data_IF_006349390573
#
_entry.id   IF_006349390573
#
_cell.length_a   1.000
_cell.length_b   1.000
_cell.length_c   1.000
_cell.angle_alpha   90.00
_cell.angle_beta   90.00
_cell.angle_gamma   90.00
#
_symmetry.space_group_name_H-M   'P 1'
#
loop_
_entity.id
_entity.type
_entity.pdbx_description
1 polymer ?
#
# COMPACT_ATOMS: atom_id res chain seq x y z
N UNK A 1 12.95 6.97 -9.50
CA UNK A 1 12.60 5.31 -8.67
C UNK A 1 13.51 4.90 -8.26
N UNK A 2 13.55 4.21 -6.89
CA UNK A 2 15.20 3.69 -6.17
C UNK A 2 15.43 2.24 -7.26
N UNK A 3 17.03 1.98 -7.26
CA UNK A 3 17.31 1.12 -7.53
C UNK A 3 16.94 0.03 -7.54
N UNK A 4 16.51 -0.13 -5.79
CA UNK A 4 15.83 -1.95 -5.81
C UNK A 4 14.65 -1.59 -6.61
N UNK A 5 13.39 -1.16 -7.12
CA UNK A 5 12.09 -0.81 -7.99
C UNK A 5 12.56 -0.85 -9.21
N UNK A 6 13.47 -0.28 -9.73
CA UNK A 6 14.44 -0.65 -10.89
C UNK A 6 15.08 -2.16 -11.39
N UNK A 7 15.75 -2.85 -10.47
CA UNK A 7 16.53 -3.84 -10.38
C UNK A 7 14.99 -5.12 -10.50
N UNK A 8 13.93 -4.77 -9.80
CA UNK A 8 12.75 -5.79 -9.36
C UNK A 8 12.11 -6.05 -10.67
N UNK A 9 11.97 -4.33 -11.35
CA UNK A 9 11.30 -4.53 -12.17
C UNK A 9 11.84 -5.17 -13.95
N UNK A 10 12.78 -5.04 -13.89
CA UNK A 10 13.70 -5.12 -14.82
C UNK A 10 14.40 -6.90 -14.92
N UNK A 11 14.18 -7.22 -13.72
CA UNK A 11 14.65 -8.66 -13.34
C UNK A 11 13.41 -9.74 -13.35
N UNK A 12 12.27 -8.96 -13.13
CA UNK A 12 10.99 -9.72 -12.50
C UNK A 12 11.81 -10.59 -11.50
N UNK A 13 12.47 -10.28 -10.43
CA UNK A 13 12.85 -11.33 -9.09
C UNK A 13 12.71 -9.92 -7.99
N UNK A 14 12.58 -10.75 -7.14
CA UNK A 14 12.61 -10.15 -5.51
C UNK A 14 13.63 -11.01 -4.95
N UNK A 15 14.35 -11.01 -3.71
CA UNK A 15 15.38 -11.74 -2.94
C UNK A 15 15.15 -11.93 -1.93
N UNK A 16 14.83 -13.17 -1.27
CA UNK A 16 14.89 -13.52 0.05
C UNK A 16 16.15 -12.98 1.00
N UNK A 17 16.26 -13.49 2.50
CA UNK A 17 17.33 -13.41 3.21
C UNK A 17 18.74 -14.17 2.84
N UNK A 18 18.41 -15.10 2.43
CA UNK A 18 19.62 -16.28 1.74
C UNK A 18 19.38 -15.77 0.82
N UNK A 19 19.21 -14.79 -0.43
CA UNK A 19 19.51 -14.77 -1.26
C UNK A 19 18.92 -15.17 -2.65
N UNK A 20 17.87 -16.26 -2.54
CA UNK A 20 17.27 -17.16 -3.18
C UNK A 20 16.54 -16.02 -4.06
N UNK A 21 16.26 -16.23 -5.32
CA UNK A 21 15.55 -15.18 -6.22
C UNK A 21 13.66 -15.98 -6.61
N UNK A 22 13.23 -14.75 -6.54
CA UNK A 22 11.52 -15.42 -6.58
C UNK A 22 10.51 -14.50 -7.41
N UNK A 23 9.94 -15.21 -8.00
CA UNK A 23 8.82 -14.12 -9.12
C UNK A 23 8.20 -13.82 -8.17
N UNK A 24 7.95 -12.36 -8.21
CA UNK A 24 6.98 -11.71 -7.36
C UNK A 24 5.54 -11.67 -7.95
N UNK A 25 5.80 -12.52 -9.28
CA UNK A 25 4.22 -11.87 -10.19
C UNK A 25 3.45 -13.24 -10.29
N UNK A 26 2.16 -12.70 -10.20
CA UNK A 26 1.00 -11.90 -10.36
C UNK A 26 1.11 -11.48 -8.89
N UNK A 27 1.39 -11.63 -8.27
CA UNK A 27 0.96 -11.13 -7.15
C UNK A 27 1.78 -9.50 -6.31
N UNK A 28 2.88 -9.21 -6.97
CA UNK A 28 2.68 -7.74 -6.92
C UNK A 28 2.36 -7.05 -7.69
N UNK A 29 2.55 -6.08 -8.06
CA UNK A 29 1.39 -4.74 -8.19
C UNK A 29 2.34 -4.49 -9.84
N UNK A 30 2.00 -4.16 -10.75
CA UNK A 30 2.46 -3.49 -12.18
C UNK A 30 3.07 -2.04 -11.71
N UNK A 31 4.47 -1.98 -12.52
CA UNK A 31 5.34 -0.57 -12.27
C UNK A 31 4.24 0.98 -12.24
N UNK A 32 2.90 0.65 -13.29
CA UNK A 32 2.06 1.42 -13.47
C UNK A 32 1.20 1.80 -12.79
N UNK A 33 0.70 0.79 -11.85
CA UNK A 33 0.31 1.08 -10.54
C UNK A 33 0.63 2.08 -9.33
N UNK A 34 2.01 1.07 -9.40
CA UNK A 34 3.19 1.94 -8.41
C UNK A 34 3.30 3.37 -8.44
N UNK A 35 3.42 4.11 -9.86
CA UNK A 35 3.92 5.08 -10.28
C UNK A 35 2.70 5.89 -10.11
N UNK A 36 1.15 5.46 -10.20
CA UNK A 36 0.68 6.22 -9.90
C UNK A 36 -0.27 6.53 -8.41
N UNK A 37 0.12 5.59 -7.68
CA UNK A 37 0.28 5.53 -6.31
C UNK A 37 1.40 6.70 -5.53
N UNK A 38 2.81 6.78 -6.12
CA UNK A 38 3.84 7.81 -6.45
C UNK A 38 3.44 9.31 -6.83
N UNK A 39 2.20 9.53 -8.08
CA UNK A 39 2.14 10.70 -8.63
C UNK A 39 0.38 11.37 -7.76
N UNK A 40 -0.22 10.61 -6.96
CA UNK A 40 -1.34 10.89 -6.58
C UNK A 40 -0.87 11.26 -4.63
N UNK A 41 0.97 10.89 -4.54
CA UNK A 41 1.33 11.11 -3.33
C UNK A 41 1.89 12.60 -3.35
N UNK A 42 2.44 12.78 -4.38
CA UNK A 42 2.81 14.09 -4.95
C UNK A 42 1.82 15.28 -5.09
N UNK A 43 0.84 14.78 -6.11
CA UNK A 43 -0.27 15.59 -6.67
C UNK A 43 -0.99 16.40 -5.30
N UNK A 44 -1.64 15.09 -4.90
CA UNK A 44 -1.86 15.58 -3.22
C UNK A 44 -1.51 15.76 -2.15
N UNK A 45 0.25 16.10 -2.11
CA UNK A 45 0.46 15.97 -0.67
C UNK A 45 0.73 15.48 0.21
N UNK A 46 -0.40 13.88 0.03
CA UNK A 46 -0.45 13.29 1.47
C UNK A 46 0.65 12.79 2.35
N UNK A 47 0.01 13.06 3.48
CA UNK A 47 1.25 13.45 4.74
C UNK A 47 1.38 11.71 5.40
N UNK A 48 0.06 11.37 5.60
CA UNK A 48 -0.22 10.28 6.23
C UNK A 48 -0.70 8.93 5.06
N UNK A 49 -0.06 7.69 5.37
CA UNK A 49 -0.94 6.72 4.09
C UNK A 49 -0.43 5.17 4.95
N UNK A 50 -1.72 4.82 4.19
CA UNK A 50 -1.87 3.28 4.61
C UNK A 50 -1.95 2.52 3.56
N UNK A 51 -2.08 0.75 4.27
CA UNK A 51 -1.57 -0.01 3.32
C UNK A 51 -1.97 -1.22 3.90
N UNK A 52 -3.22 -1.72 3.15
CA UNK A 52 -3.51 -3.25 3.45
C UNK A 52 -3.25 -4.10 2.69
N UNK A 53 -1.82 -5.02 2.89
CA UNK A 53 -1.56 -6.16 2.29
C UNK A 53 0.07 -5.27 1.56
N UNK A 54 0.82 -5.98 2.26
CA UNK A 54 2.59 -5.25 2.02
C UNK A 54 3.12 -6.47 0.89
N UNK A 55 2.91 -7.84 1.05
CA UNK A 55 3.43 -9.10 0.58
C UNK A 55 5.12 -8.89 0.05
N UNK A 56 5.61 -8.33 -1.58
CA UNK A 56 6.80 -8.29 -1.48
C UNK A 56 7.10 -6.86 -1.51
N UNK A 57 6.20 -5.76 -1.00
CA UNK A 57 6.80 -4.87 -0.92
C UNK A 57 6.79 -3.82 -1.89
N UNK A 58 6.21 -3.82 -2.57
CA UNK A 58 6.53 -3.35 -4.22
C UNK A 58 5.79 -1.73 -4.30
N UNK A 59 4.61 -1.89 -3.91
CA UNK A 59 3.73 -0.89 -3.44
C UNK A 59 4.46 0.24 -2.51
N UNK A 60 4.59 -0.38 -1.62
CA UNK A 60 4.97 0.41 -0.58
C UNK A 60 6.96 0.86 -0.83
N UNK A 61 7.01 0.70 -1.35
CA UNK A 61 8.43 1.19 -2.39
C UNK A 61 7.94 2.31 -2.78
N UNK A 62 7.30 2.71 -4.00
CA UNK A 62 6.77 3.53 -4.08
C UNK A 62 6.22 4.30 -3.43
N UNK A 63 5.26 4.27 -2.56
CA UNK A 63 4.63 5.17 -1.82
C UNK A 63 5.88 5.85 -0.88
N UNK A 64 6.71 5.01 0.04
CA UNK A 64 7.99 5.66 0.83
C UNK A 64 8.81 6.16 0.04
N UNK A 65 8.70 6.29 -1.33
CA UNK A 65 9.97 6.99 -1.97
C UNK A 65 8.98 8.62 -2.72
N UNK A 66 7.62 8.17 -2.35
CA UNK A 66 7.20 9.51 -2.81
C UNK A 66 7.10 10.17 -1.49
N UNK A 67 7.01 9.88 -0.08
CA UNK A 67 7.23 10.96 1.23
C UNK A 67 9.03 11.20 1.14
N UNK A 68 9.94 10.06 0.79
CA UNK A 68 11.38 10.59 1.07
C UNK A 68 11.50 11.89 -0.27
N UNK A 69 11.09 11.92 -1.52
CA UNK A 69 11.57 13.10 -2.22
C UNK A 69 10.52 14.13 -2.00
N UNK A 70 9.43 14.21 -1.77
CA UNK A 70 9.02 15.04 -0.55
C UNK A 70 9.82 15.83 1.20
N UNK A 71 10.75 14.89 1.22
CA UNK A 71 11.13 15.15 2.87
C UNK A 71 10.24 15.09 3.55
N UNK A 72 8.64 14.68 3.68
CA UNK A 72 7.84 14.46 4.22
C UNK A 72 6.76 13.34 4.51
N UNK A 73 6.40 12.85 5.59
CA UNK A 73 5.21 11.99 5.37
C UNK A 73 5.53 10.85 6.19
N UNK A 74 4.50 9.86 6.48
CA UNK A 74 4.47 8.93 6.90
C UNK A 74 3.55 7.55 6.07
N UNK A 75 4.06 6.29 5.89
CA UNK A 75 3.30 5.32 5.78
C UNK A 75 3.58 3.97 6.64
N UNK A 76 2.28 3.21 6.73
CA UNK A 76 1.59 2.46 7.40
C UNK A 76 1.79 1.46 6.41
N UNK A 77 2.05 0.51 6.54
CA UNK A 77 1.43 -1.18 6.25
C UNK A 77 0.96 -2.12 7.19
N UNK A 78 -0.16 -2.87 6.76
CA UNK A 78 -0.47 -4.05 7.17
C UNK A 78 -0.38 -5.19 6.56
N UNK A 79 -0.34 -6.58 7.27
CA UNK A 79 0.01 -7.49 6.61
C UNK A 79 0.45 -8.81 7.69
N UNK A 80 -0.89 -9.74 7.78
CA UNK A 80 -0.63 -10.71 8.61
C UNK A 80 0.53 -12.24 8.44
N UNK A 81 0.74 -11.80 7.41
CA UNK A 81 2.24 -12.73 6.56
C UNK A 81 3.43 -12.64 6.25
N UNK A 82 3.91 -11.53 6.63
CA UNK A 82 4.97 -11.12 6.49
C UNK A 82 6.10 -12.04 6.49
N UNK A 83 6.05 -12.73 7.96
CA UNK A 83 7.25 -13.38 8.14
C UNK A 83 7.09 -15.31 7.36
N UNK A 84 5.25 -15.33 7.98
CA UNK A 84 5.11 -16.78 7.62
C UNK A 84 5.13 -17.38 6.00
N UNK A 85 4.72 -16.26 4.94
CA UNK A 85 4.47 -16.25 3.83
C UNK A 85 5.54 -15.73 2.74
N UNK A 86 5.72 -14.65 3.07
CA UNK A 86 6.36 -13.38 2.31
C UNK A 86 8.13 -13.55 2.49
N UNK A 87 8.21 -14.32 3.30
CA UNK A 87 9.66 -14.57 3.67
C UNK A 87 10.48 -13.01 4.37
N UNK A 88 9.87 -12.37 4.94
CA UNK A 88 9.97 -10.48 4.94
C UNK A 88 10.42 -10.49 3.91
N UNK A 89 10.29 -10.44 2.72
CA UNK A 89 10.99 -10.12 1.60
C UNK A 89 10.50 -8.60 1.58
N UNK A 90 9.33 -8.09 1.80
CA UNK A 90 8.93 -6.64 1.90
C UNK A 90 9.50 -5.76 2.13
N UNK A 91 9.88 -6.17 3.67
CA UNK A 91 10.60 -5.25 4.93
C UNK A 91 11.79 -5.54 4.55
N UNK A 92 12.69 -6.42 4.35
CA UNK A 92 14.22 -6.27 3.18
C UNK A 92 14.05 -5.57 2.36
N UNK A 93 13.05 -5.34 1.65
CA UNK A 93 12.97 -4.61 0.00
C UNK A 93 13.15 -2.94 0.92
N UNK A 94 12.11 -2.43 1.99
CA UNK A 94 12.24 -1.45 2.07
C UNK A 94 13.62 -0.82 3.09
N UNK A 95 14.54 -2.03 3.83
CA UNK A 95 15.21 -1.86 4.36
C UNK A 95 16.66 -0.99 2.92
N UNK A 96 16.34 -2.26 2.50
CA UNK A 96 17.98 -2.37 1.03
C UNK A 96 17.52 -0.74 0.25
N UNK A 97 16.32 -0.21 0.51
CA UNK A 97 16.09 0.89 -0.38
C UNK A 97 16.34 1.84 0.34
N UNK A 98 16.82 2.07 1.92
CA UNK A 98 16.59 2.89 2.85
C UNK A 98 15.65 3.73 2.83
N UNK A 99 14.26 3.09 3.09
CA UNK A 99 13.30 3.47 3.88
C UNK A 99 12.43 3.58 4.70
N UNK A 100 13.35 2.58 5.62
CA UNK A 100 12.56 2.38 6.67
C UNK A 100 12.15 3.59 7.72
N UNK A 101 12.60 5.19 7.87
CA UNK A 101 12.20 6.33 8.09
C UNK A 101 11.18 6.75 7.92
N UNK A 102 10.54 6.63 6.67
CA UNK A 102 9.11 6.65 6.17
C UNK A 102 8.27 5.30 6.41
N UNK A 103 8.21 4.63 7.52
CA UNK A 103 7.81 3.31 7.37
C UNK A 103 7.30 2.38 8.81
N UNK A 104 6.25 2.17 8.76
CA UNK A 104 5.94 1.66 9.99
C UNK A 104 4.93 0.33 9.46
N UNK A 105 5.14 -0.96 10.09
CA UNK A 105 4.77 -1.75 9.53
C UNK A 105 4.00 -2.73 10.83
N UNK A 106 2.82 -3.68 10.59
CA UNK A 106 2.36 -4.33 11.51
C UNK A 106 1.57 -5.62 11.12
N UNK A 107 2.94 -6.72 11.53
CA UNK A 107 2.50 -7.97 11.30
C UNK A 107 1.07 -8.82 12.15
N UNK A 108 -0.03 -8.15 11.82
CA UNK A 108 -1.53 -8.53 12.13
C UNK A 108 -2.59 -8.43 11.23
N UNK A 109 -3.85 -8.86 11.30
CA UNK A 109 -4.14 -8.68 10.39
C UNK A 109 -5.32 -7.70 10.65
N UNK A 110 -5.57 -6.86 10.03
CA UNK A 110 -6.19 -5.69 9.40
C UNK A 110 -7.30 -5.34 10.51
N UNK A 111 -8.66 -6.25 10.54
CA UNK A 111 -9.61 -6.41 11.68
C UNK A 111 -8.72 -6.08 12.69
N UNK A 112 -7.98 -5.93 13.61
CA UNK A 112 -7.52 -6.02 14.37
C UNK A 112 -6.70 -4.57 14.78
N UNK A 113 -5.82 -4.50 13.63
CA UNK A 113 -5.19 -2.93 13.95
C UNK A 113 -5.89 -2.22 13.31
N UNK A 114 -6.79 -2.01 12.79
CA UNK A 114 -7.85 -0.64 12.39
C UNK A 114 -8.33 -0.47 13.12
N UNK A 115 -9.07 -1.03 13.96
CA UNK A 115 -9.53 -0.19 15.50
C UNK A 115 -8.68 0.73 16.04
N UNK A 116 -7.52 0.17 16.58
CA UNK A 116 -6.77 0.92 17.16
C UNK A 116 -6.30 2.21 16.31
N UNK A 117 -6.09 1.86 15.16
CA UNK A 117 -5.41 3.42 14.60
C UNK A 117 -6.97 4.28 14.63
N UNK A 118 -7.77 3.80 14.46
CA UNK A 118 -9.16 4.49 14.62
C UNK A 118 -9.23 5.32 16.05
N UNK A 119 -9.19 4.16 16.85
CA UNK A 119 -9.22 4.61 18.20
C UNK A 119 -8.23 5.35 19.12
N UNK A 120 -6.62 5.32 18.42
CA UNK A 120 -5.50 6.41 18.27
C UNK A 120 -5.79 8.35 17.71
N UNK A 121 -7.11 8.11 16.63
CA UNK A 121 -7.36 9.58 16.45
C UNK A 121 -6.52 9.31 14.63
N UNK A 122 -5.18 8.31 14.38
CA UNK A 122 -4.82 8.98 13.52
C UNK A 122 -5.55 8.99 11.87
N UNK A 123 -5.01 9.62 11.32
CA UNK A 123 -5.69 10.31 9.82
C UNK A 123 -5.29 9.76 8.87
N UNK A 124 -5.53 9.70 7.86
CA UNK A 124 -4.63 9.41 6.42
C UNK A 124 -5.20 10.10 5.69
N UNK A 125 -4.56 10.50 4.70
CA UNK A 125 -4.73 11.13 3.23
C UNK A 125 -4.80 10.01 1.81
N UNK A 126 -4.22 8.94 2.58
CA UNK A 126 -4.37 8.02 1.42
C UNK A 126 -4.09 6.28 1.64
N UNK A 127 -5.47 5.69 1.23
CA UNK A 127 -5.69 4.72 1.74
C UNK A 127 -5.44 3.37 0.65
N UNK A 128 -4.35 2.71 1.05
CA UNK A 128 -4.68 1.34 -0.36
C UNK A 128 -4.61 0.37 -0.05
N UNK A 129 -5.77 -0.69 -0.53
CA UNK A 129 -6.13 -1.77 0.02
C UNK A 129 -5.97 -2.72 -1.16
N UNK A 130 -4.97 -4.09 -0.83
CA UNK A 130 -4.61 -4.58 -1.35
C UNK A 130 -4.12 -6.25 -1.03
N UNK A 131 -5.42 -6.32 0.22
CA UNK A 131 -4.99 -7.33 1.32
C UNK A 131 -5.81 -8.65 1.06
N UNK A 132 -6.40 -9.85 1.54
CA UNK A 132 -6.99 -10.91 0.96
C UNK A 132 -7.71 -11.17 -0.08
N UNK A 133 -8.32 -9.95 -0.97
CA UNK A 133 -9.10 -10.41 -1.97
C UNK A 133 -10.70 -10.94 -1.57
N UNK A 134 -10.79 -11.88 0.04
CA UNK A 134 -12.06 -12.33 0.23
C UNK A 134 -13.38 -11.05 0.32
N UNK A 135 -14.37 -11.09 -0.44
CA UNK A 135 -15.38 -10.07 -0.22
C UNK A 135 -15.55 -9.06 1.32
N UNK A 136 -15.45 -10.39 2.16
CA UNK A 136 -15.79 -9.66 3.38
C UNK A 136 -14.47 -9.01 4.23
N UNK A 137 -13.12 -9.10 4.08
CA UNK A 137 -12.25 -8.81 4.48
C UNK A 137 -12.26 -7.47 3.98
N UNK A 138 -12.39 -7.14 2.86
CA UNK A 138 -12.12 -6.13 1.57
C UNK A 138 -13.29 -4.79 1.72
N UNK A 139 -14.48 -5.58 2.37
CA UNK A 139 -15.21 -4.40 2.72
C UNK A 139 -14.94 -4.24 4.07
N UNK A 140 -14.87 -5.09 4.93
CA UNK A 140 -14.54 -4.60 6.19
C UNK A 140 -13.47 -3.43 6.23
N UNK A 141 -12.29 -4.03 5.69
CA UNK A 141 -10.91 -2.75 5.35
C UNK A 141 -11.54 -1.84 4.92
N UNK A 142 -12.39 -1.28 3.81
CA UNK A 142 -13.00 -0.14 2.96
C UNK A 142 -13.83 0.51 3.58
N UNK A 143 -14.55 0.23 4.59
CA UNK A 143 -15.46 0.72 5.48
C UNK A 143 -15.35 1.34 6.49
N UNK A 144 -13.86 0.28 7.08
CA UNK A 144 -13.13 0.94 8.14
C UNK A 144 -12.08 2.30 7.22
N UNK A 145 -11.38 2.23 6.34
CA UNK A 145 -11.07 3.32 5.72
C UNK A 145 -11.42 4.51 5.20
N UNK A 146 -12.89 4.00 4.82
CA UNK A 146 -13.24 5.37 4.75
C UNK A 146 -13.78 6.42 6.27
N UNK A 147 -13.61 5.61 6.93
CA UNK A 147 -14.03 6.14 8.37
C UNK A 147 -13.41 7.41 8.95
N UNK A 148 -11.71 6.88 8.48
CA UNK A 148 -10.58 8.17 8.77
C UNK A 148 -10.41 9.22 7.65
N UNK A 149 -11.60 9.53 6.38
CA UNK A 149 -11.79 9.31 5.83
C UNK A 149 -12.89 11.35 6.05
N UNK A 150 -13.20 11.16 7.09
CA UNK A 150 -13.96 11.60 7.76
C UNK A 150 -13.90 13.38 7.80
N UNK A 151 -12.72 14.04 7.60
CA UNK A 151 -12.38 15.14 7.95
C UNK A 151 -11.56 15.76 7.12
N UNK A 152 -10.94 15.75 5.87
CA UNK A 152 -10.49 15.79 4.43
C UNK A 152 -10.59 15.60 3.10
N UNK A 153 -9.66 15.66 2.29
CA UNK A 153 -9.80 15.21 0.80
C UNK A 153 -8.53 13.56 1.05
N UNK A 154 -9.16 12.82 1.33
CA UNK A 154 -8.87 11.83 1.28
C UNK A 154 -8.99 10.74 -0.03
N UNK A 155 -7.61 10.12 0.03
CA UNK A 155 -7.94 8.90 -1.68
C UNK A 155 -7.80 7.56 -1.46
N UNK A 156 -8.94 7.05 -1.43
CA UNK A 156 -8.84 5.27 -1.27
C UNK A 156 -8.75 4.80 -2.26
N UNK A 157 -7.99 4.04 -2.93
CA UNK A 157 -7.39 3.19 -3.75
C UNK A 157 -7.85 1.84 -3.38
N UNK A 158 -8.92 0.91 -3.99
CA UNK A 158 -8.82 -0.57 -3.98
C UNK A 158 -8.64 -1.39 -4.90
N UNK A 159 -7.45 -1.95 -5.05
CA UNK A 159 -7.42 -3.33 -6.14
C UNK A 159 -7.86 -4.67 -5.56
N UNK A 160 -8.77 -5.02 -5.78
CA UNK A 160 -9.77 -5.97 -5.21
C UNK A 160 -9.49 -7.03 -6.90
N UNK A 161 -9.02 -8.49 -6.50
CA UNK A 161 -9.16 -9.50 -7.57
C UNK A 161 -10.47 -9.96 -7.20
N UNK A 162 -11.30 -9.89 -6.18
CA UNK A 162 -12.51 -10.34 -6.18
C UNK A 162 -13.80 -10.44 -7.35
N UNK A 163 -13.86 -11.57 -7.62
CA UNK A 163 -14.90 -11.03 -8.94
C UNK A 163 -16.03 -10.35 -8.64
N UNK A 164 -16.56 -10.40 -7.38
CA UNK A 164 -17.64 -9.27 -7.54
C UNK A 164 -17.30 -8.02 -6.97
N UNK A 165 -16.05 -7.52 -6.97
CA UNK A 165 -15.41 -6.50 -6.69
C UNK A 165 -14.75 -5.53 -8.11
N UNK A 166 -14.64 -5.32 -8.97
CA UNK A 166 -14.31 -4.45 -10.31
C UNK A 166 -13.10 -3.54 -9.46
N UNK A 167 -11.99 -3.32 -10.01
CA UNK A 167 -11.26 -2.35 -9.58
C UNK A 167 -11.55 -1.34 -9.01
N UNK A 168 -11.36 -0.87 -8.00
CA UNK A 168 -12.60 0.50 -7.68
C UNK A 168 -11.44 1.68 -7.60
N UNK A 169 -11.34 2.78 -7.89
CA UNK A 169 -10.48 3.79 -7.56
C UNK A 169 -11.65 4.63 -7.13
N UNK A 170 -11.71 5.27 -5.79
CA UNK A 170 -12.25 6.12 -5.07
C UNK A 170 -11.75 7.48 -4.72
N UNK A 171 -11.75 8.45 -5.51
CA UNK A 171 -10.64 9.56 -4.84
C UNK A 171 -11.79 10.47 -4.50
N UNK A 172 -11.72 10.82 -3.11
CA UNK A 172 -12.62 11.67 -2.82
C UNK A 172 -11.74 12.95 -2.42
N UNK A 173 -12.68 14.32 -3.15
CA UNK A 173 -12.25 15.52 -2.88
C UNK A 173 -12.59 16.56 -3.95
N UNK A 174 -13.50 17.05 -3.40
CA UNK A 174 -15.25 17.73 -4.51
C UNK A 174 -16.21 16.47 -4.76
N UNK A 175 -17.62 16.45 -4.97
CA UNK A 175 -18.12 15.32 -5.29
C UNK A 175 -17.85 15.30 -6.99
N UNK A 176 -16.97 15.00 -7.39
CA UNK A 176 -17.33 14.52 -8.69
C UNK A 176 -16.23 13.81 -9.49
N UNK A 177 -17.18 12.04 -9.97
CA UNK A 177 -16.40 11.20 -10.50
C UNK A 177 -15.76 10.21 -9.57
N UNK A 178 -16.74 9.60 -9.53
CA UNK A 178 -16.32 8.17 -9.62
C UNK A 178 -15.76 7.86 -11.37
N UNK A 179 -14.28 7.64 -11.42
CA UNK A 179 -13.98 7.17 -12.81
C UNK A 179 -13.61 6.06 -12.69
N UNK A 180 -14.42 4.68 -13.06
CA UNK A 180 -14.03 3.29 -13.66
C UNK A 180 -12.61 3.79 -14.73
N UNK A 181 -11.79 3.48 -14.32
CA UNK A 181 -10.50 3.54 -15.66
C UNK A 181 -10.79 2.18 -16.22
N UNK A 182 -11.51 2.10 -17.24
CA UNK A 182 -11.61 0.67 -18.23
C UNK A 182 -10.61 0.36 -18.70
#
# INVERSE_FOLDING_TARGET
MNSILERIYETSRVEDAEGNLIDPFPVAIPCETGTILYDLIQEYQCKNTLEIGLAYGLSTLFICQAHRDKTEGNHIAIDPKQTQLWKSIGLLNIKRAGLEEYFRFFESPSYEVLPKLLEGREKFDLAFIDGSHFFDYTLVDFSISINYCQSGNVYCLMISGCQELEKFYIIYGEIETMKLLS
#
